data_IF_516585338835
#
_entry.id   IF_516585338835
#
_cell.length_a   1.000
_cell.length_b   1.000
_cell.length_c   1.000
_cell.angle_alpha   90.00
_cell.angle_beta   90.00
_cell.angle_gamma   90.00
#
_symmetry.space_group_name_H-M   'P 1'
#
loop_
_entity.id
_entity.type
_entity.pdbx_description
1 polymer ?
#
# COMPACT_ATOMS: atom_id res chain seq x y z
N UNK A 1 -21.96 -29.41 -8.41
CA UNK A 1 -20.26 -29.69 -8.47
C UNK A 1 -20.01 -30.92 -8.79
N UNK A 2 -19.72 -31.09 -10.04
CA UNK A 2 -19.08 -32.06 -10.97
C UNK A 2 -17.36 -31.48 -11.51
N UNK A 3 -16.96 -32.78 -12.30
CA UNK A 3 -15.57 -32.59 -12.89
C UNK A 3 -16.55 -32.56 -14.68
N UNK A 4 -16.31 -31.29 -15.43
CA UNK A 4 -16.63 -31.20 -16.68
C UNK A 4 -15.46 -31.52 -17.76
N UNK A 5 -13.78 -31.24 -17.35
CA UNK A 5 -12.98 -32.37 -18.05
C UNK A 5 -12.00 -32.50 -17.34
N UNK A 6 -11.09 -33.68 -17.68
CA UNK A 6 -10.14 -34.02 -16.77
C UNK A 6 -9.26 -34.67 -18.05
N UNK A 7 -7.40 -34.02 -18.32
CA UNK A 7 -6.65 -34.38 -19.27
C UNK A 7 -5.83 -34.51 -18.10
N UNK A 8 -4.33 -36.00 -18.14
CA UNK A 8 -3.92 -35.94 -17.63
C UNK A 8 -2.45 -35.85 -19.21
N UNK A 9 -1.88 -34.81 -18.61
CA UNK A 9 -0.77 -34.37 -20.02
C UNK A 9 -0.03 -34.57 -19.41
N UNK A 10 1.12 -34.52 -18.47
CA UNK A 10 2.48 -34.18 -18.08
C UNK A 10 2.66 -35.43 -16.63
N UNK A 11 4.26 -36.69 -16.71
CA UNK A 11 4.32 -36.86 -15.77
C UNK A 11 5.73 -36.35 -15.32
N UNK A 12 5.54 -35.46 -13.40
CA UNK A 12 6.79 -34.80 -13.00
C UNK A 12 7.01 -35.15 -12.06
N UNK A 13 8.17 -35.20 -11.30
CA UNK A 13 8.93 -35.23 -10.17
C UNK A 13 8.22 -34.64 -9.29
N UNK A 14 7.60 -34.95 -8.36
CA UNK A 14 6.74 -34.37 -7.37
C UNK A 14 8.12 -34.27 -6.15
N UNK A 15 8.44 -32.87 -6.01
CA UNK A 15 9.38 -32.01 -4.71
C UNK A 15 9.18 -32.70 -3.86
N UNK A 16 10.30 -32.90 -3.16
CA UNK A 16 10.63 -33.59 -1.55
C UNK A 16 10.12 -32.63 -0.73
N UNK A 17 9.26 -33.42 0.24
CA UNK A 17 8.81 -32.68 1.50
C UNK A 17 10.14 -32.45 2.64
N UNK A 18 11.10 -32.84 2.14
CA UNK A 18 11.98 -32.66 3.64
C UNK A 18 12.43 -30.80 3.21
N UNK A 19 12.86 -30.48 4.50
CA UNK A 19 13.26 -28.73 4.24
C UNK A 19 12.09 -27.94 3.89
N UNK A 20 10.91 -28.28 3.78
CA UNK A 20 9.77 -27.42 3.56
C UNK A 20 8.70 -27.11 4.78
N UNK A 21 8.68 -27.34 5.62
CA UNK A 21 7.82 -27.20 6.26
C UNK A 21 8.56 -26.22 7.79
N UNK A 22 7.73 -24.81 7.41
CA UNK A 22 8.08 -23.38 8.22
C UNK A 22 7.40 -23.53 9.77
N UNK A 23 6.65 -24.66 10.21
CA UNK A 23 6.63 -24.88 11.70
C UNK A 23 7.47 -24.88 12.62
N UNK A 24 7.72 -23.85 13.42
CA UNK A 24 8.70 -24.14 14.39
C UNK A 24 8.65 -25.62 15.59
N UNK A 25 8.04 -26.31 15.06
CA UNK A 25 7.12 -27.46 16.04
C UNK A 25 8.25 -28.84 15.37
N UNK A 26 8.69 -28.40 13.57
CA UNK A 26 8.59 -29.57 12.92
C UNK A 26 9.91 -29.04 12.65
N UNK A 27 10.86 -28.24 12.50
CA UNK A 27 12.04 -28.08 12.36
C UNK A 27 12.95 -28.73 13.37
N UNK A 28 14.38 -29.35 12.61
CA UNK A 28 15.00 -30.06 13.63
C UNK A 28 15.83 -29.00 14.42
N UNK A 29 16.20 -29.63 15.72
CA UNK A 29 16.90 -29.04 16.76
C UNK A 29 18.25 -28.83 17.04
N UNK A 30 19.27 -27.86 16.76
CA UNK A 30 18.84 -26.71 17.26
C UNK A 30 18.19 -25.70 15.98
N UNK A 31 17.56 -24.47 16.15
CA UNK A 31 17.08 -24.04 14.96
C UNK A 31 18.56 -22.72 15.19
N UNK A 32 19.24 -22.80 14.00
CA UNK A 32 20.68 -22.04 13.97
C UNK A 32 20.24 -20.37 13.88
N UNK A 33 20.63 -19.76 14.46
CA UNK A 33 20.80 -18.69 14.67
C UNK A 33 21.00 -17.60 16.14
N UNK A 34 21.80 -16.60 16.29
CA UNK A 34 21.51 -16.35 17.62
C UNK A 34 20.19 -15.76 18.18
N UNK A 35 19.77 -16.21 19.29
CA UNK A 35 18.63 -15.54 19.84
C UNK A 35 18.68 -14.11 19.93
N UNK A 36 17.48 -13.33 19.18
CA UNK A 36 16.95 -12.49 19.61
C UNK A 36 16.97 -12.08 21.01
N UNK A 37 17.15 -10.82 21.75
CA UNK A 37 17.07 -10.41 23.12
C UNK A 37 15.37 -10.17 22.91
N UNK A 38 14.64 -10.45 23.84
CA UNK A 38 12.71 -9.83 23.96
C UNK A 38 13.28 -8.44 24.12
N UNK A 39 12.05 -7.60 23.45
CA UNK A 39 12.05 -6.29 23.76
C UNK A 39 10.26 -5.85 24.56
N UNK A 40 10.26 -5.22 25.22
CA UNK A 40 9.40 -4.64 25.71
C UNK A 40 8.97 -3.30 25.76
N UNK A 41 7.75 -3.05 24.99
CA UNK A 41 7.45 -1.71 24.97
C UNK A 41 6.41 -1.24 26.02
N UNK A 42 6.47 -0.45 26.79
CA UNK A 42 5.76 0.00 28.08
C UNK A 42 5.10 1.16 27.43
N UNK A 43 3.94 2.41 27.68
CA UNK A 43 3.50 3.29 27.28
C UNK A 43 2.48 3.64 28.46
N UNK A 44 2.55 4.95 28.48
CA UNK A 44 1.40 5.13 29.48
C UNK A 44 0.14 5.72 29.04
N UNK A 45 -0.90 4.39 29.15
CA UNK A 45 -1.96 4.58 28.30
C UNK A 45 -2.09 4.61 26.74
N UNK A 46 -3.28 4.54 26.54
CA UNK A 46 -3.25 4.33 24.68
C UNK A 46 -3.67 5.92 24.28
N UNK A 47 -2.80 6.25 23.40
CA UNK A 47 -2.64 7.62 22.92
C UNK A 47 -3.65 7.73 21.89
N UNK A 48 -4.66 6.80 21.43
CA UNK A 48 -5.71 7.23 20.86
C UNK A 48 -7.15 6.41 21.68
N UNK A 49 -8.22 6.72 20.98
CA UNK A 49 -9.56 6.41 21.22
C UNK A 49 -10.49 5.73 20.61
N UNK A 50 -10.74 4.73 20.34
CA UNK A 50 -11.88 3.90 19.27
C UNK A 50 -13.33 3.77 20.26
N UNK A 51 -14.36 4.64 18.99
CA UNK A 51 -15.70 4.43 19.82
C UNK A 51 -16.78 3.88 18.77
N UNK A 52 -16.95 2.81 18.59
CA UNK A 52 -17.73 2.02 17.90
C UNK A 52 -16.48 1.74 16.61
N UNK A 53 -16.42 2.15 15.61
CA UNK A 53 -15.95 2.33 14.63
C UNK A 53 -14.98 3.59 14.30
N UNK A 54 -15.04 4.51 15.39
CA UNK A 54 -14.53 5.71 15.27
C UNK A 54 -13.52 6.09 15.68
N UNK A 55 -12.38 6.26 15.55
CA UNK A 55 -10.81 6.27 15.91
C UNK A 55 -10.32 7.98 15.99
N UNK A 56 -10.10 8.05 17.24
CA UNK A 56 -9.66 9.85 16.97
C UNK A 56 -8.01 9.86 17.53
N UNK A 57 -6.81 9.93 17.02
CA UNK A 57 -5.67 9.87 17.64
C UNK A 57 -4.99 11.20 17.10
N UNK A 58 -4.37 11.70 18.12
CA UNK A 58 -3.56 13.05 18.28
C UNK A 58 -4.27 13.68 17.70
N UNK A 59 -3.95 14.58 16.06
CA UNK A 59 -5.04 15.52 15.68
C UNK A 59 -5.90 14.37 14.59
N UNK A 60 -5.53 13.50 14.50
CA UNK A 60 -6.85 12.92 13.21
C UNK A 60 -7.92 12.39 13.75
N UNK A 61 -9.06 11.93 13.35
CA UNK A 61 -10.20 11.63 13.15
C UNK A 61 -10.83 10.84 11.75
N UNK A 62 -11.17 9.26 12.39
CA UNK A 62 -11.41 8.76 10.75
C UNK A 62 -12.25 7.62 11.35
N UNK A 63 -12.70 6.93 10.36
CA UNK A 63 -13.72 5.61 10.25
C UNK A 63 -12.80 4.80 10.03
N UNK A 64 -13.43 3.04 10.64
CA UNK A 64 -12.58 2.00 10.00
C UNK A 64 -13.86 1.14 9.84
N UNK A 65 -13.86 0.76 8.36
CA UNK A 65 -14.58 -0.47 8.39
C UNK A 65 -14.14 -1.57 7.61
N UNK A 66 -15.15 -2.44 7.75
CA UNK A 66 -14.61 -4.01 7.33
C UNK A 66 -15.51 -4.17 5.98
N UNK A 67 -14.98 -4.47 5.27
CA UNK A 67 -15.73 -5.17 3.72
C UNK A 67 -15.27 -6.31 2.79
N UNK A 68 -16.60 -7.27 2.79
CA UNK A 68 -15.89 -8.65 2.62
C UNK A 68 -15.00 -8.96 1.66
N UNK A 69 -14.80 -7.54 0.59
CA UNK A 69 -14.49 -7.55 -1.14
C UNK A 69 -12.90 -6.64 -0.71
N UNK A 70 -12.99 -5.65 -0.21
CA UNK A 70 -12.37 -4.87 0.32
C UNK A 70 -11.44 -4.92 1.50
N UNK A 71 -11.50 -5.25 2.47
CA UNK A 71 -10.80 -5.69 3.75
C UNK A 71 -11.07 -4.37 4.14
N UNK A 72 -9.96 -3.82 4.99
CA UNK A 72 -9.75 -2.95 5.53
C UNK A 72 -10.46 -1.34 4.37
N UNK A 73 -11.48 -0.83 5.34
CA UNK A 73 -11.79 0.74 4.23
C UNK A 73 -11.88 1.52 5.39
N UNK A 74 -10.55 2.67 4.85
CA UNK A 74 -10.88 4.03 5.89
C UNK A 74 -11.96 4.81 5.41
N UNK A 75 -12.32 5.66 5.70
CA UNK A 75 -13.01 6.73 6.02
C UNK A 75 -13.64 7.88 6.72
N UNK A 76 -13.75 9.31 6.01
CA UNK A 76 -13.94 10.44 6.76
C UNK A 76 -12.49 11.10 7.36
N UNK A 77 -11.62 10.68 6.93
CA UNK A 77 -10.38 11.02 7.91
C UNK A 77 -9.75 12.49 7.38
N UNK A 78 -10.00 13.08 9.02
CA UNK A 78 -10.00 14.74 8.93
C UNK A 78 -8.87 14.75 9.89
N UNK A 79 -7.85 15.85 9.51
CA UNK A 79 -6.81 16.26 10.48
C UNK A 79 -6.84 17.56 11.25
N UNK A 80 -6.99 17.88 12.65
CA UNK A 80 -7.25 19.10 13.33
C UNK A 80 -6.21 20.01 12.80
N UNK A 81 -6.30 21.05 12.39
CA UNK A 81 -5.37 22.09 11.76
C UNK A 81 -5.58 23.27 13.40
N UNK A 82 -4.85 23.49 13.53
CA UNK A 82 -4.52 24.37 15.08
C UNK A 82 -4.41 25.34 14.63
N UNK A 83 -4.06 25.75 13.72
CA UNK A 83 -3.61 27.17 13.46
C UNK A 83 -5.05 27.96 13.27
N UNK A 84 -6.06 26.76 12.52
CA UNK A 84 -7.50 27.24 11.53
C UNK A 84 -8.61 26.93 12.97
N UNK A 85 -8.15 26.63 13.70
CA UNK A 85 -9.26 25.87 15.40
C UNK A 85 -10.43 25.28 14.64
N UNK A 86 -9.72 23.72 13.54
CA UNK A 86 -11.21 23.20 12.88
C UNK A 86 -10.37 21.78 12.23
N UNK A 87 -11.41 20.77 12.21
CA UNK A 87 -10.71 20.19 11.19
C UNK A 87 -11.03 20.31 10.12
N UNK A 88 -10.29 19.26 9.35
CA UNK A 88 -10.47 19.48 7.66
C UNK A 88 -10.40 18.45 7.07
N UNK A 89 -10.95 18.02 6.58
CA UNK A 89 -11.21 16.72 5.59
C UNK A 89 -9.91 16.80 4.64
N UNK A 90 -9.19 15.17 4.31
CA UNK A 90 -8.46 14.72 3.82
C UNK A 90 -8.88 13.65 2.94
N UNK A 91 -9.43 12.53 3.54
CA UNK A 91 -9.76 11.20 2.44
C UNK A 91 -10.87 10.86 2.62
N UNK A 92 -12.21 11.47 1.70
CA UNK A 92 -13.31 10.80 1.96
C UNK A 92 -13.62 9.22 2.38
N UNK A 93 -12.75 8.42 1.73
CA UNK A 93 -12.71 7.10 1.21
C UNK A 93 -11.43 6.24 0.92
N UNK A 94 -10.76 5.09 1.35
CA UNK A 94 -9.89 5.09 1.19
C UNK A 94 -9.75 3.76 1.23
N UNK A 95 -9.16 2.26 -0.37
CA UNK A 95 -8.87 1.17 0.28
C UNK A 95 -8.64 0.29 -0.93
N UNK A 96 -8.22 -0.85 -0.64
CA UNK A 96 -7.89 -1.51 -1.91
C UNK A 96 -8.66 -2.14 -2.76
N UNK A 97 -8.96 -1.72 -3.59
CA UNK A 97 -10.33 -1.85 -4.76
C UNK A 97 -9.96 -3.42 -5.30
N UNK A 98 -8.42 -3.50 -6.04
CA UNK A 98 -8.41 -4.76 -6.48
C UNK A 98 -6.90 -5.34 -6.92
N UNK A 99 -6.54 -6.81 -6.80
CA UNK A 99 -5.31 -7.24 -6.78
C UNK A 99 -5.19 -7.88 -8.47
N UNK A 100 -4.51 -8.08 -9.03
CA UNK A 100 -3.71 -8.55 -9.91
C UNK A 100 -2.55 -9.39 -10.16
N UNK A 101 -2.61 -10.24 -9.94
CA UNK A 101 -1.66 -11.70 -10.14
C UNK A 101 -1.66 -12.73 -11.35
N UNK A 102 -0.52 -11.68 -12.33
CA UNK A 102 -0.71 -12.50 -13.75
C UNK A 102 1.04 -13.79 -13.48
N UNK A 103 0.84 -14.83 -13.65
CA UNK A 103 1.82 -15.79 -13.95
C UNK A 103 2.19 -15.53 -15.14
N UNK A 104 3.77 -15.90 -15.54
CA UNK A 104 4.29 -15.46 -17.03
C UNK A 104 4.62 -16.95 -17.42
N UNK A 105 4.02 -18.00 -17.25
CA UNK A 105 3.78 -19.29 -17.43
C UNK A 105 3.07 -19.44 -18.63
N UNK A 106 3.05 -19.52 -20.45
CA UNK A 106 2.19 -19.81 -21.13
C UNK A 106 1.81 -21.01 -21.20
N UNK A 107 2.05 -22.04 -20.56
CA UNK A 107 2.11 -23.50 -20.84
C UNK A 107 0.12 -23.85 -20.25
N UNK A 108 -0.42 -24.97 -20.80
CA UNK A 108 -1.84 -25.16 -20.37
C UNK A 108 -1.62 -25.35 -19.02
N UNK A 109 -0.56 -25.72 -18.25
CA UNK A 109 -1.31 -25.79 -16.62
C UNK A 109 -0.85 -24.43 -15.94
N UNK A 110 -0.46 -23.29 -16.41
CA UNK A 110 -0.56 -22.21 -15.91
C UNK A 110 -1.05 -20.91 -16.93
N UNK A 111 -1.48 -20.81 -18.13
CA UNK A 111 -1.89 -20.10 -18.62
C UNK A 111 -3.02 -18.83 -18.17
N UNK A 112 -3.89 -19.93 -17.31
CA UNK A 112 -5.40 -19.47 -16.80
C UNK A 112 -4.55 -18.73 -15.43
N UNK A 113 -3.68 -18.64 -14.88
CA UNK A 113 -3.68 -17.82 -13.34
C UNK A 113 -3.24 -16.87 -13.17
N UNK A 114 -4.23 -15.81 -13.46
CA UNK A 114 -4.37 -14.63 -14.05
C UNK A 114 -5.46 -13.89 -12.29
N UNK A 115 -5.26 -14.20 -11.07
CA UNK A 115 -5.61 -13.82 -10.23
C UNK A 115 -6.44 -12.44 -10.05
N UNK A 116 -7.84 -12.23 -9.91
CA UNK A 116 -8.21 -10.57 -8.98
C UNK A 116 -8.35 -11.03 -7.78
N UNK A 117 -7.63 -11.16 -6.62
CA UNK A 117 -7.87 -11.35 -5.53
C UNK A 117 -8.73 -11.00 -4.73
N UNK A 118 -9.04 -9.03 -4.94
CA UNK A 118 -10.60 -9.07 -4.31
C UNK A 118 -11.66 -9.29 -5.18
N UNK A 119 -11.72 -9.27 -6.01
CA UNK A 119 -13.10 -9.40 -7.37
C UNK A 119 -13.34 -11.18 -7.30
N UNK A 120 -11.87 -12.06 -7.44
CA UNK A 120 -12.65 -13.38 -6.92
C UNK A 120 -12.88 -14.11 -6.25
N UNK A 121 -11.61 -13.90 -4.88
CA UNK A 121 -12.05 -14.16 -3.82
C UNK A 121 -12.40 -13.70 -2.40
N UNK A 122 -12.05 -11.98 -2.64
CA UNK A 122 -12.23 -11.24 -1.48
C UNK A 122 -10.93 -11.09 -0.32
N UNK A 123 -10.55 -10.21 -0.34
CA UNK A 123 -9.49 -9.95 0.62
C UNK A 123 -10.31 -10.27 2.38
N UNK A 124 -11.60 -9.28 2.37
CA UNK A 124 -11.83 -9.00 3.54
C UNK A 124 -12.62 -10.67 3.96
N UNK A 125 -12.60 -11.60 2.97
CA UNK A 125 -13.45 -12.86 3.38
C UNK A 125 -12.06 -13.67 3.67
N UNK A 126 -11.04 -13.51 3.22
CA UNK A 126 -9.65 -13.83 2.86
C UNK A 126 -8.94 -13.42 4.04
N UNK A 127 -9.43 -12.29 5.08
CA UNK A 127 -8.76 -11.98 6.41
C UNK A 127 -9.29 -12.75 7.41
N UNK A 128 -7.44 -13.10 7.80
CA UNK A 128 -7.45 -14.16 9.15
C UNK A 128 -7.63 -13.38 10.28
N UNK A 129 -7.55 -14.02 11.70
CA UNK A 129 -7.48 -13.55 12.78
C UNK A 129 -5.68 -13.15 13.19
N UNK A 130 -5.79 -12.02 13.62
CA UNK A 130 -3.94 -11.16 13.36
C UNK A 130 -3.53 -12.57 15.05
N UNK A 131 -2.10 -13.08 14.98
CA UNK A 131 -2.08 -13.17 16.48
C UNK A 131 -0.79 -12.16 17.13
N UNK A 132 -1.79 -12.03 17.94
CA UNK A 132 -0.92 -11.42 19.32
C UNK A 132 0.71 -10.87 19.27
N UNK A 133 1.26 -10.09 19.54
CA UNK A 133 2.72 -9.67 19.50
C UNK A 133 3.30 -10.05 18.71
N UNK A 134 2.53 -10.87 17.70
CA UNK A 134 3.29 -11.59 16.33
C UNK A 134 3.55 -10.39 15.01
N UNK A 135 2.41 -10.56 14.62
CA UNK A 135 1.04 -10.03 13.97
C UNK A 135 1.48 -8.20 14.14
N UNK A 136 1.02 -8.42 15.63
CA UNK A 136 0.73 -6.61 15.71
C UNK A 136 1.33 -6.91 17.47
N UNK A 137 2.01 -5.20 17.52
CA UNK A 137 3.04 -5.13 18.60
C UNK A 137 1.18 -5.20 19.99
N UNK A 138 2.46 -5.42 21.43
CA UNK A 138 1.58 -5.25 22.72
C UNK A 138 0.90 -4.03 22.81
N UNK A 139 0.87 -3.05 22.29
CA UNK A 139 -0.06 -2.07 22.89
C UNK A 139 -0.84 -1.92 21.49
N UNK A 140 -1.45 -2.94 20.86
CA UNK A 140 -2.18 -2.77 20.01
C UNK A 140 -3.92 -3.46 20.26
N UNK A 141 -4.89 -3.06 19.67
CA UNK A 141 -6.29 -3.05 19.69
C UNK A 141 -6.93 -3.33 18.85
N UNK A 142 -7.47 -4.67 19.36
CA UNK A 142 -7.90 -5.68 18.04
C UNK A 142 -9.54 -5.46 17.97
N UNK A 143 -9.62 -5.26 16.53
CA UNK A 143 -11.52 -5.50 16.24
C UNK A 143 -11.60 -6.85 15.12
N UNK A 144 -12.94 -6.98 15.42
CA UNK A 144 -13.47 -8.19 15.04
C UNK A 144 -14.32 -7.39 13.80
N UNK A 145 -14.74 -8.97 12.73
CA UNK A 145 -14.93 -8.27 11.32
C UNK A 145 -16.40 -9.09 11.58
N UNK A 146 -17.56 -9.11 10.60
CA UNK A 146 -18.28 -9.85 10.63
C UNK A 146 -18.88 -9.98 8.74
N UNK A 147 -18.90 -11.29 8.48
CA UNK A 147 -19.49 -11.39 6.97
C UNK A 147 -20.91 -12.54 6.94
N UNK A 148 -21.99 -12.40 5.72
CA UNK A 148 -22.50 -13.38 5.81
C UNK A 148 -22.30 -14.78 5.16
N UNK A 149 -22.28 -15.75 5.76
CA UNK A 149 -21.92 -17.29 5.24
C UNK A 149 -22.95 -17.42 4.14
N UNK A 150 -22.51 -18.80 3.27
CA UNK A 150 -23.10 -18.87 2.05
C UNK A 150 -24.82 -19.37 1.85
N UNK A 151 -24.71 -19.28 3.26
CA UNK A 151 -26.31 -19.35 3.73
C UNK A 151 -27.07 -18.23 4.30
N UNK A 152 -26.09 -17.17 4.43
CA UNK A 152 -26.89 -16.40 5.14
C UNK A 152 -26.59 -15.68 6.20
N UNK A 153 -26.19 -16.97 7.12
CA UNK A 153 -25.55 -16.49 8.55
C UNK A 153 -24.67 -15.75 8.57
N UNK A 154 -24.44 -14.97 10.23
CA UNK A 154 -23.40 -14.08 10.20
C UNK A 154 -22.09 -14.75 10.98
N UNK A 155 -21.28 -14.70 10.26
CA UNK A 155 -19.72 -15.23 10.62
C UNK A 155 -19.20 -14.32 11.33
N UNK A 156 -18.51 -14.98 12.37
CA UNK A 156 -17.45 -13.63 12.93
C UNK A 156 -15.92 -14.17 12.54
N UNK A 157 -15.14 -12.84 12.36
CA UNK A 157 -13.48 -13.27 12.24
C UNK A 157 -13.12 -12.32 13.27
N UNK A 158 -12.76 -13.09 14.40
CA UNK A 158 -11.44 -12.58 15.20
C UNK A 158 -10.62 -11.91 14.84
N UNK A 159 -10.22 -10.51 15.90
CA UNK A 159 -9.76 -9.80 15.71
C UNK A 159 -8.47 -9.65 14.16
N UNK A 160 -9.48 -9.13 13.50
CA UNK A 160 -9.39 -8.80 11.83
C UNK A 160 -8.59 -7.39 11.50
N UNK A 161 -8.79 -6.65 12.43
CA UNK A 161 -7.73 -5.30 12.18
C UNK A 161 -7.24 -5.15 13.74
N UNK A 162 -6.07 -4.88 13.98
CA UNK A 162 -4.92 -4.42 14.80
C UNK A 162 -4.62 -2.00 14.50
N UNK A 163 -5.48 -1.99 15.27
CA UNK A 163 -4.86 -0.54 15.83
C UNK A 163 -3.41 -0.43 16.78
N UNK A 164 -2.53 0.52 16.28
CA UNK A 164 -1.51 0.24 17.45
C UNK A 164 -0.85 1.94 17.19
N UNK A 165 -0.04 2.39 17.98
CA UNK A 165 1.04 3.52 18.17
C UNK A 165 2.04 3.27 17.83
N UNK A 166 3.18 3.75 16.64
CA UNK A 166 4.11 2.75 16.18
C UNK A 166 5.43 4.01 16.90
N UNK A 167 6.24 3.56 17.41
CA UNK A 167 7.30 4.06 17.65
C UNK A 167 8.67 3.24 17.62
N UNK A 168 9.74 3.98 16.49
CA UNK A 168 10.42 2.79 15.98
C UNK A 168 12.26 4.01 15.53
N UNK A 169 11.14 5.01 17.04
CA UNK A 169 13.04 6.45 16.87
C UNK A 169 12.88 7.06 15.46
N UNK A 170 11.63 6.97 14.98
CA UNK A 170 11.24 8.07 13.76
C UNK A 170 11.94 9.57 14.34
N UNK A 171 12.39 10.45 13.56
CA UNK A 171 12.56 11.84 13.67
C UNK A 171 11.53 12.33 12.88
N UNK A 172 10.15 12.86 13.64
CA UNK A 172 9.38 14.14 12.93
C UNK A 172 9.77 15.13 12.28
N UNK A 173 11.41 15.67 13.06
CA UNK A 173 12.14 16.67 12.69
C UNK A 173 13.12 17.07 13.65
N UNK A 174 14.25 17.36 12.70
CA UNK A 174 15.28 18.26 13.57
C UNK A 174 16.24 18.98 13.11
N UNK A 175 16.98 19.85 13.73
CA UNK A 175 17.85 21.17 13.53
C UNK A 175 19.23 21.34 14.57
N UNK A 176 20.10 21.34 13.81
CA UNK A 176 21.46 21.53 14.36
C UNK A 176 22.45 22.62 13.77
N UNK A 177 21.63 24.49 14.33
CA UNK A 177 22.40 25.58 14.30
C UNK A 177 23.87 25.44 14.76
N UNK A 178 25.07 26.14 13.84
CA UNK A 178 26.32 26.08 14.63
C UNK A 178 26.64 27.32 13.66
N UNK A 179 26.22 28.14 12.96
CA UNK A 179 26.74 29.19 12.03
C UNK A 179 26.66 30.75 13.00
N UNK A 180 25.88 30.49 14.15
CA UNK A 180 25.49 31.78 14.64
C UNK A 180 26.76 31.71 15.60
N UNK A 181 27.94 32.98 15.36
CA UNK A 181 28.87 33.22 16.26
C UNK A 181 28.59 32.43 17.69
N UNK A 182 29.22 32.02 18.54
CA UNK A 182 28.96 31.93 19.99
C UNK A 182 27.72 30.99 20.51
N UNK A 183 27.27 30.70 19.45
CA UNK A 183 25.94 29.62 19.82
C UNK A 183 25.61 28.02 19.34
N UNK A 184 25.52 27.52 20.56
CA UNK A 184 24.93 26.34 19.90
C UNK A 184 23.61 26.05 20.15
N UNK A 185 22.99 25.58 18.72
CA UNK A 185 21.43 25.62 19.31
C UNK A 185 20.86 24.19 18.61
N UNK A 186 20.65 23.24 19.27
CA UNK A 186 19.88 21.97 18.67
C UNK A 186 18.67 21.68 18.86
N UNK A 187 17.82 20.86 18.69
CA UNK A 187 16.33 20.68 18.49
C UNK A 187 16.15 19.79 17.88
N UNK A 188 16.10 18.08 18.60
CA UNK A 188 15.01 16.98 17.54
C UNK A 188 13.70 16.78 18.60
N UNK A 189 12.57 16.02 17.74
CA UNK A 189 11.54 15.64 18.32
C UNK A 189 10.67 14.11 17.33
N UNK A 190 10.43 13.76 18.10
CA UNK A 190 10.48 12.05 17.90
C UNK A 190 8.76 12.00 16.82
N UNK A 191 8.73 10.79 16.54
CA UNK A 191 7.50 11.40 15.70
C UNK A 191 6.60 9.98 16.79
N UNK A 192 5.57 9.93 16.64
CA UNK A 192 4.99 8.67 16.99
C UNK A 192 3.39 8.77 15.86
N UNK A 193 2.99 7.57 14.86
CA UNK A 193 2.26 7.32 14.13
C UNK A 193 1.44 6.43 14.57
N UNK A 194 -0.04 6.04 14.17
CA UNK A 194 -1.05 5.26 14.60
C UNK A 194 -0.99 4.49 12.85
N UNK A 195 -0.81 3.41 13.37
CA UNK A 195 -1.12 1.81 12.29
C UNK A 195 -1.91 1.64 12.72
N UNK A 196 -3.33 1.46 11.60
CA UNK A 196 -3.92 0.32 11.08
C UNK A 196 -3.67 -1.09 10.33
N UNK A 197 -3.66 -2.18 10.90
CA UNK A 197 -3.43 -3.21 10.22
C UNK A 197 -4.29 -4.59 10.04
N UNK A 198 -4.22 -4.97 8.67
CA UNK A 198 -5.18 -6.17 8.41
C UNK A 198 -3.85 -6.72 7.69
N UNK A 199 -4.01 -8.35 7.32
CA UNK A 199 -3.55 -9.53 6.63
C UNK A 199 -4.69 -10.21 6.11
N UNK A 200 -4.69 -10.37 4.71
CA UNK A 200 -5.51 -11.02 3.82
C UNK A 200 -4.76 -12.00 3.58
N UNK A 201 -5.02 -13.43 3.58
CA UNK A 201 -4.04 -14.77 2.67
C UNK A 201 -5.00 -15.48 1.96
N UNK A 202 -4.57 -15.30 0.65
CA UNK A 202 -5.26 -15.62 -0.75
C UNK A 202 -4.25 -16.38 -0.86
N UNK A 203 -4.81 -18.34 -0.78
CA UNK A 203 -3.78 -19.37 -1.56
C UNK A 203 -2.69 -19.26 -0.33
N UNK A 204 -1.93 -19.13 -1.46
CA UNK A 204 -0.55 -19.11 -1.07
C UNK A 204 0.10 -17.68 -0.71
N UNK A 205 0.08 -16.44 -0.95
CA UNK A 205 0.01 -15.20 -0.84
C UNK A 205 -0.21 -14.03 0.93
N UNK A 206 -0.08 -13.70 0.78
CA UNK A 206 -0.39 -13.09 2.61
C UNK A 206 0.06 -11.55 2.42
N UNK A 207 -1.01 -10.96 2.48
CA UNK A 207 -0.47 -9.74 2.11
C UNK A 207 -0.75 -8.78 3.42
N UNK A 208 0.16 -7.99 4.10
CA UNK A 208 0.05 -7.21 5.07
C UNK A 208 0.03 -5.77 4.60
N UNK A 209 -1.22 -5.43 4.94
CA UNK A 209 -1.88 -4.28 4.29
C UNK A 209 -1.91 -2.91 5.92
N UNK A 210 -1.21 -1.80 5.75
CA UNK A 210 -1.55 -1.03 7.07
C UNK A 210 -1.19 0.70 6.66
N UNK A 211 -2.42 1.10 6.74
CA UNK A 211 -3.17 2.43 7.03
C UNK A 211 -1.80 3.14 8.29
N UNK A 212 -0.91 4.08 8.01
CA UNK A 212 -0.18 5.14 8.69
C UNK A 212 -0.75 5.96 8.92
N UNK A 213 -1.03 6.93 9.71
CA UNK A 213 -1.54 8.42 10.22
C UNK A 213 -0.46 8.84 11.06
N UNK A 214 0.32 10.17 10.37
CA UNK A 214 1.07 11.11 10.92
C UNK A 214 0.98 12.04 11.63
N UNK A 215 1.57 12.74 12.37
CA UNK A 215 1.08 14.33 13.04
C UNK A 215 1.72 15.16 12.61
N UNK A 216 2.23 14.93 10.76
CA UNK A 216 2.30 15.77 10.27
C UNK A 216 1.34 16.14 9.34
N UNK A 217 0.52 15.09 9.37
CA UNK A 217 -0.65 15.16 8.58
C UNK A 217 0.00 14.29 6.74
N UNK A 218 0.92 13.27 7.27
CA UNK A 218 0.86 12.69 6.13
C UNK A 218 0.17 11.06 6.59
N UNK A 219 -0.47 10.76 5.25
CA UNK A 219 -0.57 9.37 5.42
C UNK A 219 -0.05 8.65 4.56
N UNK A 220 0.44 7.46 5.32
CA UNK A 220 1.40 6.30 4.72
C UNK A 220 0.54 5.09 4.21
N UNK A 221 0.86 4.57 2.91
CA UNK A 221 0.16 3.04 2.82
C UNK A 221 0.94 2.31 2.51
N UNK A 222 1.10 0.91 3.73
CA UNK A 222 1.95 0.07 3.56
C UNK A 222 1.52 -1.13 2.70
N UNK A 223 2.12 -2.05 2.06
CA UNK A 223 1.81 -3.81 1.52
C UNK A 223 3.20 -3.92 1.94
N UNK A 224 2.87 -5.29 2.74
CA UNK A 224 4.03 -6.67 3.15
C UNK A 224 3.63 -7.78 1.89
N UNK A 225 4.35 -8.29 1.02
CA UNK A 225 4.38 -9.63 0.51
C UNK A 225 5.17 -10.37 1.41
N UNK A 226 4.33 -11.59 2.16
CA UNK A 226 5.14 -12.86 2.03
C UNK A 226 4.26 -14.32 1.61
N UNK A 227 4.42 -15.60 2.44
CA UNK A 227 3.75 -16.36 2.08
C UNK A 227 4.75 -17.09 1.21
N UNK A 228 3.81 -18.23 0.66
CA UNK A 228 4.66 -19.37 -0.09
C UNK A 228 4.65 -18.97 -1.30
N UNK A 229 6.01 -19.56 -2.05
CA UNK A 229 5.61 -19.20 -3.40
C UNK A 229 4.62 -20.63 -4.13
N UNK A 230 3.84 -19.91 -5.36
CA UNK A 230 3.20 -21.16 -5.92
C UNK A 230 4.32 -21.66 -6.70
N UNK A 231 4.53 -23.23 -6.52
CA UNK A 231 5.23 -24.01 -7.41
C UNK A 231 5.29 -24.70 -8.90
N UNK A 232 5.58 -24.87 -9.75
CA UNK A 232 5.85 -26.07 -10.81
C UNK A 232 6.73 -27.08 -10.54
N UNK A 233 6.30 -28.03 -10.25
CA UNK A 233 6.95 -29.57 -10.57
C UNK A 233 7.68 -29.35 -11.80
N UNK A 234 9.01 -29.68 -11.88
CA UNK A 234 9.80 -29.80 -13.21
C UNK A 234 10.83 -31.35 -12.28
N UNK A 235 11.86 -31.74 -14.16
CA UNK A 235 12.54 -32.81 -14.35
C UNK A 235 13.81 -32.32 -13.50
N UNK A 236 14.75 -30.70 -13.62
CA UNK A 236 15.39 -30.31 -12.78
C UNK A 236 16.31 -30.38 -11.60
N UNK A 237 17.60 -30.59 -11.13
CA UNK A 237 17.93 -30.71 -9.70
C UNK A 237 18.99 -29.70 -9.90
N UNK A 238 19.73 -29.28 -11.33
CA UNK A 238 20.88 -28.34 -10.78
C UNK A 238 20.07 -27.30 -12.75
N UNK A 239 20.54 -26.20 -12.25
CA UNK A 239 20.72 -24.92 -13.41
C UNK A 239 21.44 -25.06 -14.54
N UNK A 240 22.47 -26.29 -14.77
CA UNK A 240 22.65 -26.29 -16.21
C UNK A 240 22.03 -27.39 -16.28
N UNK A 241 21.15 -28.43 -16.54
CA UNK A 241 20.02 -29.13 -17.07
C UNK A 241 18.82 -28.24 -17.69
N UNK A 242 18.46 -27.19 -17.63
CA UNK A 242 17.93 -26.22 -18.39
C UNK A 242 18.69 -25.95 -19.45
N UNK A 243 17.80 -26.08 -20.15
CA UNK A 243 17.85 -25.93 -21.87
C UNK A 243 17.03 -25.19 -22.49
N UNK A 244 15.94 -25.35 -21.73
CA UNK A 244 14.94 -24.14 -22.59
C UNK A 244 14.61 -23.19 -21.62
N UNK A 245 13.39 -22.52 -22.31
CA UNK A 245 13.02 -21.50 -21.45
C UNK A 245 11.67 -22.01 -19.83
N UNK A 246 11.90 -22.33 -18.70
CA UNK A 246 10.92 -22.58 -17.65
C UNK A 246 9.99 -21.29 -16.82
N UNK A 247 10.12 -20.66 -17.68
CA UNK A 247 9.04 -19.67 -17.08
C UNK A 247 9.18 -19.28 -15.59
N UNK A 248 10.87 -19.26 -15.15
CA UNK A 248 10.46 -19.16 -13.44
C UNK A 248 12.22 -19.59 -13.63
N UNK A 249 12.41 -19.26 -12.07
CA UNK A 249 13.74 -19.44 -11.20
C UNK A 249 13.79 -21.24 -10.24
N UNK A 250 14.82 -22.41 -10.94
CA UNK A 250 14.71 -23.35 -10.41
C UNK A 250 15.62 -23.15 -9.10
N UNK A 251 14.51 -23.54 -7.93
CA UNK A 251 14.51 -22.87 -6.69
C UNK A 251 15.32 -24.21 -5.44
N UNK A 252 14.75 -25.45 -5.75
CA UNK A 252 15.52 -26.49 -5.07
C UNK A 252 14.92 -27.52 -6.02
N UNK A 253 15.28 -28.54 -6.12
CA UNK A 253 15.14 -30.14 -6.51
C UNK A 253 13.74 -29.87 -7.07
N UNK A 254 13.75 -30.42 -8.57
CA UNK A 254 12.23 -30.23 -9.08
C UNK A 254 11.24 -29.35 -8.69
N UNK A 255 12.18 -28.17 -8.05
CA UNK A 255 10.98 -27.12 -7.87
C UNK A 255 10.99 -25.71 -8.44
N UNK A 256 10.25 -25.43 -9.79
CA UNK A 256 10.80 -24.00 -10.19
C UNK A 256 9.82 -23.05 -9.78
N UNK A 257 10.10 -22.17 -9.22
CA UNK A 257 9.15 -20.99 -8.59
C UNK A 257 8.98 -19.95 -9.92
N UNK A 258 7.36 -19.75 -10.05
CA UNK A 258 7.17 -19.45 -12.01
C UNK A 258 7.71 -17.67 -11.82
N UNK A 259 7.69 -16.63 -12.51
CA UNK A 259 7.62 -15.49 -12.98
C UNK A 259 6.31 -14.75 -12.59
N UNK A 260 6.33 -14.09 -12.22
CA UNK A 260 4.44 -13.12 -11.71
C UNK A 260 4.75 -12.07 -11.08
N UNK A 261 3.38 -11.33 -11.27
CA UNK A 261 3.53 -9.95 -10.63
C UNK A 261 2.72 -9.77 -9.75
N UNK A 262 2.58 -8.66 -9.20
CA UNK A 262 1.67 -8.49 -7.85
C UNK A 262 1.16 -6.77 -8.05
N UNK A 263 0.05 -6.58 -8.75
CA UNK A 263 -0.40 -5.27 -9.16
C UNK A 263 -1.61 -5.42 -8.10
N UNK A 264 -1.31 -3.90 -7.16
CA UNK A 264 -2.32 -3.27 -6.25
C UNK A 264 -3.20 -1.95 -6.54
N UNK A 265 -3.76 -1.85 -6.37
CA UNK A 265 -5.04 -0.71 -7.01
C UNK A 265 -5.67 -0.05 -6.05
N UNK A 266 -5.55 1.66 -5.53
CA UNK A 266 -5.96 1.95 -3.86
C UNK A 266 -7.08 3.02 -4.80
N UNK A 267 -8.35 2.56 -4.19
CA UNK A 267 -9.26 3.80 -4.58
C UNK A 267 -9.01 4.71 -3.58
N UNK A 268 -8.67 5.94 -3.59
CA UNK A 268 -8.12 7.05 -2.98
C UNK A 268 -8.97 8.55 -3.32
N UNK A 269 -10.61 8.58 -2.81
CA UNK A 269 -11.49 9.30 -3.00
C UNK A 269 -11.18 10.57 -1.82
N UNK A 270 -10.35 11.76 -2.80
CA UNK A 270 -9.71 12.37 -1.71
C UNK A 270 -10.51 14.13 -1.59
N UNK A 271 -10.88 14.22 -0.50
CA UNK A 271 -11.96 15.44 -0.51
C UNK A 271 -10.66 16.20 0.18
N UNK A 272 -10.24 17.21 -0.63
CA UNK A 272 -8.70 17.97 0.21
C UNK A 272 -9.54 19.38 0.10
N UNK A 273 -10.08 19.67 1.80
CA UNK A 273 -10.30 20.63 2.37
C UNK A 273 -12.10 20.98 1.91
N UNK A 274 -12.59 19.74 1.12
CA UNK A 274 -13.90 19.96 0.46
C UNK A 274 -13.81 18.67 -0.80
N UNK A 275 -15.02 18.62 -1.25
CA UNK A 275 -15.18 17.64 -2.37
C UNK A 275 -14.40 18.50 -3.92
N UNK A 276 -14.20 20.08 -4.10
CA UNK A 276 -14.47 20.28 -5.27
C UNK A 276 -12.62 20.42 -5.28
N UNK A 277 -12.14 19.64 -5.64
CA UNK A 277 -10.82 19.13 -6.41
C UNK A 277 -10.25 19.07 -7.37
N UNK A 278 -8.98 19.38 -7.72
CA UNK A 278 -8.23 19.29 -9.18
C UNK A 278 -6.83 17.96 -9.36
N UNK A 279 -6.82 17.73 -9.79
CA UNK A 279 -4.82 17.06 -10.31
C UNK A 279 -4.35 18.14 -10.66
N UNK A 280 -3.09 18.31 -10.04
CA UNK A 280 -2.00 19.45 -11.00
C UNK A 280 -0.55 18.28 -10.98
N UNK A 281 -0.38 18.42 -12.33
CA UNK A 281 0.97 18.29 -12.32
C UNK A 281 1.72 18.56 -12.36
N UNK A 282 2.87 18.84 -11.70
CA UNK A 282 4.30 19.37 -11.99
C UNK A 282 5.54 19.49 -12.38
N UNK A 283 5.90 19.06 -13.24
CA UNK A 283 6.83 18.53 -14.39
C UNK A 283 8.17 19.62 -13.81
N UNK A 284 8.80 19.01 -13.60
CA UNK A 284 10.10 19.28 -13.43
C UNK A 284 10.85 19.72 -15.13
N UNK A 285 11.16 21.26 -14.87
CA UNK A 285 11.67 20.97 -16.54
C UNK A 285 12.83 21.40 -16.46
N UNK A 286 14.50 21.35 -17.02
CA UNK A 286 15.59 21.97 -17.39
C UNK A 286 15.42 23.31 -18.56
N UNK A 287 15.75 24.60 -17.85
CA UNK A 287 15.86 25.40 -18.57
C UNK A 287 17.31 25.93 -18.74
N UNK A 288 17.49 26.13 -19.89
CA UNK A 288 19.26 26.70 -20.56
C UNK A 288 19.22 28.10 -19.97
N UNK A 289 20.46 29.00 -19.59
CA UNK A 289 20.24 30.44 -19.33
C UNK A 289 20.47 31.12 -20.80
N UNK A 290 20.14 32.03 -20.92
CA UNK A 290 20.35 32.60 -22.73
C UNK A 290 21.59 33.54 -21.62
N UNK A 291 22.15 34.51 -23.00
CA UNK A 291 22.83 35.30 -22.58
C UNK A 291 22.16 36.64 -22.28
N UNK A 292 20.81 36.65 -22.53
CA UNK A 292 20.24 37.78 -21.70
C UNK A 292 19.95 37.69 -20.20
N UNK A 293 20.06 36.75 -19.96
CA UNK A 293 19.54 35.90 -18.25
C UNK A 293 21.07 37.18 -17.42
N UNK A 294 21.86 37.37 -17.95
CA UNK A 294 23.22 37.31 -16.93
C UNK A 294 23.73 36.77 -16.09
N UNK A 295 23.89 35.48 -16.21
CA UNK A 295 23.79 34.63 -15.40
C UNK A 295 25.70 33.61 -15.89
N UNK A 296 25.99 33.41 -14.63
CA UNK A 296 27.10 32.72 -15.10
C UNK A 296 26.76 30.96 -15.22
N UNK A 297 25.59 30.63 -14.72
CA UNK A 297 25.25 29.26 -14.80
C UNK A 297 24.96 29.09 -15.86
N UNK A 298 25.13 28.01 -17.06
CA UNK A 298 24.39 27.39 -17.71
C UNK A 298 22.81 26.75 -17.59
N UNK A 299 22.86 26.26 -16.71
CA UNK A 299 20.99 26.01 -16.65
C UNK A 299 20.68 26.08 -15.50
N UNK A 300 19.08 25.71 -15.30
CA UNK A 300 18.53 25.68 -13.64
C UNK A 300 17.86 24.74 -14.16
N UNK A 301 16.50 24.40 -13.30
CA UNK A 301 15.29 24.00 -13.09
C UNK A 301 13.85 24.52 -12.86
N UNK A 302 12.88 24.55 -13.73
CA UNK A 302 12.04 25.10 -12.94
C UNK A 302 10.83 24.25 -13.21
N UNK A 303 9.38 24.72 -12.34
CA UNK A 303 8.36 23.93 -12.22
C UNK A 303 6.98 24.13 -13.67
N UNK A 304 6.76 23.62 -14.59
CA UNK A 304 5.47 23.49 -15.35
C UNK A 304 4.51 22.99 -14.97
N UNK A 305 3.09 24.15 -14.40
CA UNK A 305 2.03 23.07 -13.62
C UNK A 305 0.93 23.17 -14.89
N UNK A 306 0.07 22.32 -14.72
CA UNK A 306 -0.62 21.64 -15.82
C UNK A 306 -1.79 20.96 -14.85
N UNK A 307 -2.83 21.53 -14.99
CA UNK A 307 -4.41 21.16 -14.11
C UNK A 307 -4.73 20.32 -15.39
N UNK A 308 -5.34 18.85 -14.86
CA UNK A 308 -5.95 17.66 -15.67
C UNK A 308 -7.37 18.41 -15.95
N UNK A 309 -7.92 18.24 -17.09
CA UNK A 309 -9.09 18.94 -17.47
C UNK A 309 -10.19 17.73 -17.18
N UNK A 310 -9.73 16.60 -17.75
CA UNK A 310 -10.43 15.31 -18.37
C UNK A 310 -9.96 14.04 -17.69
N UNK A 311 -10.42 12.84 -17.95
CA UNK A 311 -9.76 11.75 -17.32
C UNK A 311 -8.46 11.39 -18.16
N UNK A 312 -8.85 11.87 -19.29
CA UNK A 312 -8.11 11.20 -20.09
C UNK A 312 -6.34 12.00 -20.02
N UNK A 313 -6.53 13.21 -19.61
CA UNK A 313 -5.01 14.03 -19.07
C UNK A 313 -4.83 13.29 -17.56
N UNK A 314 -5.60 13.09 -17.14
CA UNK A 314 -4.94 12.49 -15.61
C UNK A 314 -4.81 10.61 -16.08
N UNK A 315 -4.46 10.33 -16.86
CA UNK A 315 -3.82 8.49 -17.44
C UNK A 315 -2.19 9.04 -17.02
N UNK A 316 -1.53 8.48 -15.90
CA UNK A 316 -0.50 8.90 -15.76
C UNK A 316 0.78 8.08 -15.79
N UNK A 317 1.66 7.77 -16.75
CA UNK A 317 2.28 6.50 -16.34
C UNK A 317 4.02 7.46 -15.75
N UNK A 318 4.15 6.73 -14.59
CA UNK A 318 5.13 7.24 -13.93
C UNK A 318 6.61 7.20 -14.49
N UNK A 319 7.41 7.50 -14.06
CA UNK A 319 9.06 7.46 -14.22
C UNK A 319 9.52 8.23 -15.64
N UNK A 320 8.11 8.40 -16.57
CA UNK A 320 8.50 9.30 -18.16
C UNK A 320 8.93 10.84 -17.75
N UNK A 321 8.65 11.40 -17.22
CA UNK A 321 9.24 13.06 -17.12
C UNK A 321 9.49 13.15 -15.32
N UNK A 322 10.35 14.00 -14.60
CA UNK A 322 10.15 13.96 -13.51
C UNK A 322 9.24 14.82 -12.89
N UNK A 323 7.93 14.27 -12.43
CA UNK A 323 7.04 14.91 -12.25
C UNK A 323 6.63 15.21 -10.56
N UNK A 324 5.53 15.92 -10.14
CA UNK A 324 5.10 15.84 -8.94
C UNK A 324 3.77 15.90 -8.98
N UNK A 325 2.73 14.88 -8.92
CA UNK A 325 1.20 15.05 -8.61
C UNK A 325 0.67 15.12 -7.34
N UNK A 326 -0.39 16.16 -7.38
CA UNK A 326 -0.90 16.72 -6.53
C UNK A 326 -2.73 16.72 -6.87
N UNK A 327 -3.29 16.38 -5.63
CA UNK A 327 -4.97 16.51 -5.31
C UNK A 327 -4.65 17.82 -5.12
N UNK A 328 -5.31 19.44 -5.10
CA UNK A 328 -5.59 20.60 -5.21
C UNK A 328 -7.17 20.68 -4.78
N UNK A 329 -6.96 21.67 -3.75
CA UNK A 329 -8.50 22.74 -3.77
C UNK A 329 -8.07 23.61 -4.28
N UNK A 330 -8.85 24.21 -5.33
CA UNK A 330 -8.29 25.29 -6.15
C UNK A 330 -9.41 26.65 -5.50
N UNK A 331 -10.31 26.31 -4.64
CA UNK A 331 -10.96 27.18 -4.00
C UNK A 331 -10.69 27.64 -2.76
N UNK A 332 -9.46 26.92 -2.36
CA UNK A 332 -8.99 27.39 -0.49
C UNK A 332 -7.44 27.56 -0.73
N UNK A 333 -6.98 28.35 -0.29
CA UNK A 333 -5.87 29.49 -0.65
C UNK A 333 -5.34 29.60 0.91
N UNK A 334 -3.71 29.43 1.12
CA UNK A 334 -3.13 29.59 2.11
C UNK A 334 -3.01 31.15 1.91
N UNK A 335 -2.34 31.84 2.98
CA UNK A 335 -2.23 33.25 2.95
C UNK A 335 -1.08 33.59 2.08
N UNK A 336 -0.48 32.99 1.54
CA UNK A 336 0.88 32.91 0.47
C UNK A 336 -0.25 32.67 -0.79
N UNK A 337 -1.56 32.61 -1.20
CA UNK A 337 -1.97 32.18 -2.11
C UNK A 337 -1.65 31.09 -3.19
N UNK A 338 -1.27 29.93 -1.97
CA UNK A 338 -0.85 28.77 -2.64
C UNK A 338 -2.06 27.91 -2.82
N UNK A 339 -2.52 27.13 -3.50
CA UNK A 339 -3.77 25.96 -3.14
C UNK A 339 -3.55 24.96 -2.37
N UNK A 340 -4.33 25.10 -1.40
CA UNK A 340 -4.47 23.74 -0.82
C UNK A 340 -4.89 21.89 -0.92
N UNK A 341 -3.81 21.09 -0.60
CA UNK A 341 -3.29 20.29 -1.32
C UNK A 341 -2.44 18.77 -0.73
N UNK A 342 -2.43 17.86 -1.25
CA UNK A 342 -1.55 16.70 -0.81
C UNK A 342 -1.15 16.39 -2.40
N UNK A 343 -0.16 15.90 -1.88
CA UNK A 343 0.95 15.41 -3.08
C UNK A 343 0.91 13.61 -2.69
N UNK A 344 0.67 13.01 -4.28
CA UNK A 344 1.03 11.37 -4.19
C UNK A 344 2.73 11.36 -4.11
N UNK A 345 3.34 10.62 -3.46
CA UNK A 345 4.72 10.42 -3.24
C UNK A 345 4.72 8.76 -3.46
N UNK A 346 4.70 8.37 -4.51
CA UNK A 346 4.58 6.88 -5.37
C UNK A 346 5.58 6.07 -4.70
N UNK A 347 5.25 5.10 -4.58
CA UNK A 347 5.84 3.58 -4.30
C UNK A 347 7.05 2.88 -5.87
N UNK A 348 7.22 2.25 -6.14
CA UNK A 348 7.72 1.35 -6.81
C UNK A 348 6.97 1.47 -8.29
N UNK A 349 7.84 2.16 -9.31
CA UNK A 349 7.11 2.27 -10.65
C UNK A 349 7.02 1.58 -11.53
N UNK A 350 6.17 0.19 -11.18
CA UNK A 350 6.26 -1.08 -12.34
C UNK A 350 4.97 -0.99 -12.99
N UNK A 351 5.18 -1.53 -14.08
CA UNK A 351 4.45 -1.34 -14.80
C UNK A 351 4.17 -2.78 -15.58
N UNK A 352 2.79 -2.94 -16.69
CA UNK A 352 2.62 -4.38 -16.77
C UNK A 352 3.73 -4.33 -18.05
N UNK A 353 3.89 -5.99 -18.10
CA UNK A 353 5.04 -6.61 -18.97
C UNK A 353 4.22 -7.42 -20.23
N UNK A 354 2.65 -7.39 -19.73
CA UNK A 354 1.65 -8.58 -20.82
C UNK A 354 1.43 -7.56 -22.14
N UNK A 355 0.89 -7.93 -23.27
CA UNK A 355 0.37 -6.65 -24.51
C UNK A 355 -0.53 -6.32 -24.06
N UNK A 356 -1.26 -5.77 -24.56
CA UNK A 356 -2.17 -4.87 -24.31
C UNK A 356 -3.65 -5.56 -24.64
N UNK A 357 -3.45 -6.84 -25.50
CA UNK A 357 -4.59 -7.07 -26.23
C UNK A 357 -4.11 -9.25 -25.81
N UNK A 358 -3.97 -8.79 -24.42
CA UNK A 358 -3.81 -10.18 -24.22
C UNK A 358 -5.19 -10.30 -23.04
N UNK A 359 -5.56 -11.46 -23.29
CA UNK A 359 -6.96 -11.39 -22.46
C UNK A 359 -7.14 -11.40 -20.23
N UNK A 360 -5.72 -11.45 -19.90
CA UNK A 360 -5.72 -11.18 -18.57
C UNK A 360 -5.52 -9.62 -18.79
N UNK A 361 -4.63 -9.06 -19.83
CA UNK A 361 -4.45 -7.37 -19.62
C UNK A 361 -5.26 -6.87 -20.18
N UNK A 362 -6.53 -6.93 -21.00
CA UNK A 362 -7.53 -6.40 -20.80
C UNK A 362 -8.60 -6.96 -19.65
N UNK A 363 -8.48 -7.85 -18.85
CA UNK A 363 -9.75 -7.96 -17.61
C UNK A 363 -9.16 -6.81 -16.83
N UNK A 364 -7.39 -6.78 -16.60
CA UNK A 364 -6.60 -6.18 -15.75
C UNK A 364 -6.45 -4.80 -16.19
N UNK A 365 -6.85 -4.30 -17.46
CA UNK A 365 -6.67 -2.91 -17.75
C UNK A 365 -6.23 -1.70 -17.06
N UNK A 366 -6.71 -1.79 -16.07
CA UNK A 366 -6.75 -0.43 -14.89
C UNK A 366 -4.91 -0.43 -14.54
N UNK A 367 -4.19 -1.94 -14.27
CA UNK A 367 -2.52 -1.43 -14.61
C UNK A 367 -1.81 -0.96 -15.67
N UNK A 368 -2.62 -0.56 -16.74
CA UNK A 368 -1.91 0.18 -17.77
C UNK A 368 -1.21 1.34 -17.47
N UNK A 369 -1.57 2.32 -16.61
CA UNK A 369 -1.61 3.51 -15.80
C UNK A 369 -1.03 3.56 -14.17
N UNK A 370 -0.15 3.85 -13.56
CA UNK A 370 0.25 3.94 -12.53
C UNK A 370 -0.86 4.64 -11.81
N UNK A 371 -1.50 5.99 -12.35
CA UNK A 371 -1.95 6.86 -11.49
C UNK A 371 -3.13 7.10 -12.56
N UNK A 372 -4.71 7.30 -12.23
CA UNK A 372 -5.71 8.03 -13.02
C UNK A 372 -6.53 8.62 -11.76
N UNK A 373 -7.18 9.61 -12.52
CA UNK A 373 -8.08 10.24 -11.77
C UNK A 373 -9.55 10.42 -12.77
N UNK A 374 -10.66 9.57 -11.90
CA UNK A 374 -11.85 9.89 -12.31
C UNK A 374 -12.80 10.90 -11.75
N UNK A 375 -14.07 11.30 -12.33
CA UNK A 375 -14.84 12.10 -11.33
C UNK A 375 -15.21 10.77 -10.23
N UNK A 376 -16.19 11.58 -9.33
CA UNK A 376 -16.61 10.26 -8.12
C UNK A 376 -17.70 10.04 -8.98
N UNK A 377 -18.19 9.31 -8.50
CA UNK A 377 -19.35 8.11 -8.54
C UNK A 377 -19.45 6.80 -8.09
N UNK A 378 -20.86 6.88 -7.15
CA UNK A 378 -21.04 5.75 -6.11
C UNK A 378 -20.97 4.73 -6.48
N UNK A 379 -20.93 3.95 -8.07
CA UNK A 379 -20.74 2.44 -8.44
C UNK A 379 -19.38 1.96 -8.77
N UNK A 380 -18.49 3.33 -9.50
CA UNK A 380 -17.50 3.32 -9.80
C UNK A 380 -16.60 3.01 -8.45
N UNK A 381 -16.41 1.30 -8.35
CA UNK A 381 -15.56 1.09 -6.67
C UNK A 381 -14.61 -0.02 -7.14
N UNK A 382 -14.60 -0.68 -7.69
CA UNK A 382 -13.71 -2.01 -8.12
C UNK A 382 -13.42 -1.75 -9.94
N UNK A 383 -12.06 -1.61 -9.62
CA UNK A 383 -11.68 -1.17 -10.65
C UNK A 383 -11.08 -2.56 -11.75
N UNK A 384 -11.71 -3.90 -11.44
CA UNK A 384 -12.08 -4.69 -12.57
C UNK A 384 -13.16 -5.01 -12.76
N UNK A 385 -14.03 -4.41 -12.59
CA UNK A 385 -15.48 -4.38 -12.61
C UNK A 385 -16.19 -4.96 -11.69
N UNK A 386 -17.71 -4.92 -11.48
CA UNK A 386 -18.33 -5.41 -10.21
C UNK A 386 -18.46 -7.14 -9.85
N UNK A 387 -17.71 -7.71 -11.88
CA UNK A 387 -17.71 -9.22 -11.61
C UNK A 387 -16.50 -10.01 -11.94
N UNK A 388 -15.32 -10.23 -11.48
CA UNK A 388 -14.17 -10.00 -11.87
C UNK A 388 -14.21 -11.79 -12.24
N UNK A 389 -14.83 -12.51 -11.63
CA UNK A 389 -14.51 -14.44 -12.26
C UNK A 389 -15.24 -13.90 -13.47
N UNK A 390 -14.04 -14.63 -14.68
CA UNK A 390 -14.46 -15.15 -16.10
C UNK A 390 -15.35 -13.70 -16.55
N UNK A 391 -14.93 -12.89 -16.24
CA UNK A 391 -15.09 -11.02 -16.74
C UNK A 391 -14.33 -11.09 -18.20
N UNK A 392 -14.82 -10.33 -18.79
CA UNK A 392 -14.35 -9.84 -20.29
C UNK A 392 -13.37 -9.00 -20.40
N UNK A 393 -13.51 -7.90 -19.60
CA UNK A 393 -12.99 -6.59 -19.37
C UNK A 393 -13.63 -5.08 -19.60
N UNK A 394 -15.19 -5.56 -19.58
CA UNK A 394 -15.84 -4.76 -19.90
C UNK A 394 -16.82 -3.76 -18.58
N UNK A 395 -16.14 -3.95 -18.00
CA UNK A 395 -16.32 -3.23 -16.59
C UNK A 395 -15.44 -2.16 -15.91
N UNK A 396 -13.95 -2.51 -16.36
CA UNK A 396 -12.71 -1.76 -15.67
C UNK A 396 -12.84 -0.30 -15.52
N UNK A 397 -11.56 -0.09 -15.11
CA UNK A 397 -11.59 1.86 -14.81
C UNK A 397 -11.36 1.99 -16.18
N UNK A 398 -10.70 1.39 -16.92
CA UNK A 398 -10.14 1.54 -18.53
C UNK A 398 -11.91 1.92 -18.98
N UNK A 399 -12.79 1.43 -18.75
CA UNK A 399 -13.93 1.22 -19.50
C UNK A 399 -14.36 2.60 -18.93
N UNK A 400 -14.32 2.85 -17.84
CA UNK A 400 -15.03 4.04 -16.90
C UNK A 400 -14.29 5.27 -17.61
N UNK A 401 -12.82 5.41 -17.87
CA UNK A 401 -12.33 6.39 -18.12
C UNK A 401 -11.91 6.90 -19.66
N UNK A 402 -12.90 6.00 -20.26
CA UNK A 402 -13.50 6.31 -21.71
C UNK A 402 -14.38 7.23 -21.98
N UNK A 403 -14.94 7.38 -20.77
CA UNK A 403 -15.85 8.72 -20.70
C UNK A 403 -15.78 9.82 -21.27
N UNK A 404 -13.90 9.80 -20.27
CA UNK A 404 -13.65 11.25 -20.61
C UNK A 404 -14.20 12.15 -20.19
N UNK A 405 -14.32 12.09 -18.64
CA UNK A 405 -15.43 13.36 -18.10
C UNK A 405 -14.60 14.19 -17.68
N UNK A 406 -14.81 15.54 -17.59
CA UNK A 406 -14.38 16.51 -16.71
C UNK A 406 -14.17 16.17 -14.84
N UNK A 407 -12.63 16.61 -14.94
CA UNK A 407 -12.50 16.40 -13.17
C UNK A 407 -12.03 18.13 -13.11
N UNK A 408 -11.84 18.65 -13.46
CA UNK A 408 -11.42 20.13 -13.11
C UNK A 408 -12.22 20.81 -12.37
N UNK A 409 -11.98 21.02 -10.62
CA UNK A 409 -12.42 21.82 -9.63
C UNK A 409 -14.31 20.48 -9.69
N UNK A 410 -14.06 19.52 -9.10
CA UNK A 410 -15.00 18.46 -9.04
C UNK A 410 -15.11 17.43 -7.74
N UNK A 411 -16.00 16.75 -7.55
CA UNK A 411 -15.47 15.52 -7.09
C UNK A 411 -14.35 14.47 -7.10
N UNK A 412 -13.43 14.16 -7.20
CA UNK A 412 -12.81 12.98 -7.95
C UNK A 412 -12.06 12.51 -7.12
N UNK A 413 -11.97 11.11 -7.39
CA UNK A 413 -11.04 10.14 -6.83
C UNK A 413 -9.65 9.45 -7.46
N UNK A 414 -8.91 9.75 -7.20
CA UNK A 414 -7.45 9.32 -7.57
C UNK A 414 -7.36 7.76 -7.05
N UNK A 415 -6.94 6.93 -8.74
CA UNK A 415 -6.88 5.54 -8.88
C UNK A 415 -4.85 5.57 -8.35
N UNK A 416 -4.37 4.85 -7.72
CA UNK A 416 -3.35 4.44 -7.53
C UNK A 416 -2.60 2.91 -7.61
N UNK A 417 -1.93 2.42 -8.51
CA UNK A 417 -1.30 1.52 -8.22
C UNK A 417 -0.32 1.20 -8.27
N UNK A 418 0.10 0.21 -7.66
CA UNK A 418 1.35 -0.50 -6.62
C UNK A 418 1.71 -1.41 -7.34
N UNK A 419 2.78 -1.81 -7.76
CA UNK A 419 3.39 -2.90 -8.29
C UNK A 419 4.91 -3.84 -8.30
N UNK A 420 4.60 -5.40 -8.50
CA UNK A 420 5.99 -5.49 -8.21
C UNK A 420 5.76 -6.41 -9.16
N UNK A 421 7.67 -6.87 -10.24
CA UNK A 421 7.89 -8.04 -10.58
C UNK A 421 8.63 -9.02 -9.73
N UNK A 422 7.82 -10.18 -9.97
CA UNK A 422 8.57 -11.31 -8.87
C UNK A 422 9.25 -12.06 -9.83
N UNK A 423 10.66 -12.13 -9.44
CA UNK A 423 11.36 -13.16 -10.13
C UNK A 423 11.67 -14.02 -8.72
N UNK A 424 11.31 -15.04 -8.54
CA UNK A 424 11.15 -15.68 -7.59
C UNK A 424 13.10 -16.29 -7.24
N UNK A 425 13.94 -16.22 -5.73
CA UNK A 425 14.98 -16.50 -5.40
C UNK A 425 14.78 -17.16 -4.11
N UNK A 426 16.01 -17.98 -4.41
CA UNK A 426 16.18 -19.00 -3.49
C UNK A 426 15.81 -19.15 -2.28
N UNK A 427 15.81 -17.75 -1.29
CA UNK A 427 15.60 -17.13 -0.23
C UNK A 427 14.25 -16.97 -0.16
N UNK A 428 13.42 -17.21 -1.08
CA UNK A 428 12.07 -16.77 -1.05
C UNK A 428 11.59 -18.26 -0.77
N UNK A 429 12.25 -19.31 -1.13
CA UNK A 429 11.64 -20.71 -0.76
C UNK A 429 12.18 -21.47 0.54
N UNK A 430 11.30 -22.23 1.67
CA UNK A 430 9.87 -22.54 1.36
C UNK A 430 9.18 -21.37 1.72
N UNK A 431 9.46 -20.86 2.13
CA UNK A 431 8.43 -19.48 2.84
C UNK A 431 8.85 -17.74 2.62
N UNK A 432 8.49 -16.84 2.12
CA UNK A 432 9.07 -16.00 1.43
C UNK A 432 9.52 -14.66 2.46
N UNK A 433 10.12 -14.22 2.79
CA UNK A 433 10.70 -13.00 3.84
C UNK A 433 10.22 -11.95 2.99
N UNK A 434 9.14 -11.03 4.18
CA UNK A 434 7.92 -10.34 4.14
C UNK A 434 9.52 -8.76 3.14
N UNK A 435 9.00 -8.94 1.66
CA UNK A 435 8.80 -7.58 1.13
C UNK A 435 8.08 -6.80 0.92
N UNK A 436 8.33 -5.44 1.60
CA UNK A 436 7.67 -4.54 1.75
C UNK A 436 7.40 -3.17 0.60
N UNK A 437 6.53 -2.33 0.50
CA UNK A 437 6.53 -1.98 -0.39
C UNK A 437 5.29 -0.56 0.18
N UNK A 438 5.30 0.69 -0.55
CA UNK A 438 3.89 1.61 -0.14
C UNK A 438 3.77 3.06 -0.99
N UNK A 439 2.87 4.12 -0.47
CA UNK A 439 3.20 5.28 -0.94
C UNK A 439 2.65 6.32 0.38
N UNK A 440 3.62 7.29 0.14
CA UNK A 440 2.40 8.66 0.61
C UNK A 440 1.86 9.13 0.24
N UNK A 441 0.51 9.84 0.60
CA UNK A 441 -0.23 11.48 0.59
C UNK A 441 0.19 12.05 1.61
N UNK A 442 1.09 13.26 1.30
CA UNK A 442 1.83 14.22 2.19
C UNK A 442 1.27 15.92 1.91
N UNK A 443 0.71 16.31 2.81
CA UNK A 443 0.08 17.83 3.14
C UNK A 443 1.19 18.52 2.14
N UNK A 444 0.30 19.08 0.88
CA UNK A 444 1.44 20.32 0.30
C UNK A 444 0.84 21.50 -0.10
N UNK A 445 1.21 22.57 0.79
CA UNK A 445 0.73 23.63 1.06
C UNK A 445 -1.15 23.80 1.59
N UNK A 446 -1.15 22.85 2.24
CA UNK A 446 -2.60 22.14 2.84
C UNK A 446 -2.76 23.36 4.41
N UNK A 447 -1.65 23.12 4.92
CA UNK A 447 -1.24 23.94 6.39
C UNK A 447 -0.54 25.41 5.95
N UNK A 448 -0.68 26.50 7.11
CA UNK A 448 0.08 27.72 6.59
C UNK A 448 1.39 27.80 6.96
N UNK A 449 1.94 26.81 7.78
CA UNK A 449 3.15 26.50 8.02
C UNK A 449 3.00 24.88 8.40
N UNK A 450 4.53 24.70 8.84
CA UNK A 450 5.10 23.36 9.42
C UNK A 450 3.78 23.02 10.92
N UNK A 451 2.83 21.86 10.59
CA UNK A 451 1.89 21.49 11.12
C UNK A 451 2.46 20.76 12.52
N UNK A 452 3.19 20.85 12.99
CA UNK A 452 4.03 20.23 13.70
C UNK A 452 4.62 20.54 14.52
N UNK A 453 5.00 22.05 14.67
CA UNK A 453 5.94 22.99 14.56
C UNK A 453 5.90 23.28 16.50
N UNK A 454 4.16 23.43 16.84
CA UNK A 454 4.13 23.02 17.83
C UNK A 454 3.38 22.08 18.84
N UNK A 455 3.42 20.71 18.44
CA UNK A 455 3.52 19.43 18.72
C UNK A 455 4.38 19.78 20.04
N UNK A 456 3.38 19.39 21.06
CA UNK A 456 4.15 18.97 22.11
C UNK A 456 4.43 17.21 22.09
N UNK A 457 6.18 17.11 22.22
CA UNK A 457 6.87 15.94 22.09
C UNK A 457 5.93 15.24 23.88
N UNK A 458 5.66 13.52 23.27
CA UNK A 458 5.66 12.66 24.43
C UNK A 458 6.71 13.20 25.90
N UNK A 459 5.59 13.01 26.63
CA UNK A 459 6.62 13.26 28.31
C UNK A 459 7.66 12.10 27.90
N UNK A 460 8.76 12.66 28.56
CA UNK A 460 10.61 12.10 29.04
C UNK A 460 10.47 10.41 28.99
N UNK A 461 11.20 9.93 28.22
CA UNK A 461 10.50 7.91 28.50
C UNK A 461 11.27 7.91 30.24
N UNK A 462 9.87 7.35 30.17
CA UNK A 462 10.01 7.11 31.83
C UNK A 462 11.22 5.99 32.06
N UNK A 463 11.92 5.98 33.10
CA UNK A 463 12.71 4.92 33.69
C UNK A 463 11.91 3.76 33.71
N UNK A 464 12.59 3.01 33.23
CA UNK A 464 11.74 1.05 33.47
C UNK A 464 11.90 1.07 35.14
N UNK A 465 10.34 0.86 34.96
CA UNK A 465 10.06 0.21 36.67
C UNK A 465 11.46 -0.87 36.91
N UNK A 466 12.04 -0.96 37.80
CA UNK A 466 13.14 -1.72 38.04
C UNK A 466 12.97 -2.55 38.74
N UNK A 467 12.17 -3.83 38.45
CA UNK A 467 11.82 -5.04 38.93
C UNK A 467 12.84 -5.66 38.49
N UNK A 468 13.58 -6.09 39.29
CA UNK A 468 14.34 -7.04 39.00
C UNK A 468 13.44 -8.08 39.22
N UNK A 469 13.44 -8.86 38.08
CA UNK A 469 13.46 -10.05 37.87
C UNK A 469 13.92 -11.16 38.99
N UNK A 470 13.82 -11.53 40.34
CA UNK A 470 14.14 -12.59 40.66
C UNK A 470 13.83 -14.27 40.14
N UNK A 471 14.85 -14.56 39.54
CA UNK A 471 15.05 -15.71 38.72
C UNK A 471 14.50 -17.00 39.72
N UNK A 472 13.34 -17.63 39.16
CA UNK A 472 13.19 -18.89 39.91
C UNK A 472 14.10 -19.88 38.87
#
# INVERSE_FOLDING_TARGET
MKVTGYTDRLTVTVPKAEGTDYRKSKLKSPLFGQRSKGITVIQDGRGFDIDGHSVRWANWKFHLSFDTRAGSVISLASIYDQEKEKFRRVLYKGFVSELFVPYMDPSEEWYYKTFFDAGEYGLGLCAFPLEPYKDCPANAVFMDGYYAGQDGTPVEIKNVFCVFEKYAGDIMWRHTETAIPDKFIREVREEVSLVVRMVSTVGNYDYIIDWEFKQSGSIKVGVGLTGILEVKGAEYTHKDQIKEEIYGTLLADYTVGVYHDHFLTYHLDLDVDGHDNSLVKSTLETKRVTAADGSRRKSYWTVVKETAKTESEAKIRLGMKPTELFVVNPNKKTKMGNEVGYRLIPGSQTSPLMSDDDYPQIRGAFTKYQVWVTPYNKSEKWVGGLCADQSQGDDTLAIWSSRDREIENKDVVLWYTLGFHHVPSQEDFPVMPTLSGGFELRPANFFESNPVLNTRSPPIPRAFPNCTSANP
#
